data_IF_702211232678
#
_entry.id   IF_702211232678
#
_cell.length_a   1.000
_cell.length_b   1.000
_cell.length_c   1.000
_cell.angle_alpha   90.00
_cell.angle_beta   90.00
_cell.angle_gamma   90.00
#
_symmetry.space_group_name_H-M   'P 1'
#
loop_
_entity.id
_entity.type
_entity.pdbx_description
1 polymer ?
#
# COMPACT_ATOMS: atom_id res chain seq x y z
N UNK A 1 24.18 -20.30 -15.75
CA UNK A 1 22.56 -19.82 -14.79
C UNK A 1 21.84 -19.10 -15.20
N UNK A 2 20.53 -19.59 -15.15
CA UNK A 2 19.69 -18.90 -15.48
C UNK A 2 19.45 -17.68 -14.72
N UNK A 3 19.21 -16.42 -15.48
CA UNK A 3 18.95 -15.04 -15.41
C UNK A 3 17.24 -15.27 -14.63
N UNK A 4 17.28 -14.57 -13.53
CA UNK A 4 16.74 -14.91 -12.42
C UNK A 4 15.67 -13.73 -13.66
N UNK A 5 14.62 -14.14 -14.48
CA UNK A 5 13.36 -13.19 -14.91
C UNK A 5 12.28 -12.99 -14.41
N UNK A 6 11.59 -12.20 -14.14
CA UNK A 6 10.09 -12.30 -14.21
C UNK A 6 9.50 -11.97 -15.42
N UNK A 7 7.87 -12.59 -15.59
CA UNK A 7 7.18 -12.64 -16.41
C UNK A 7 6.43 -11.12 -16.10
N UNK A 8 5.78 -10.91 -17.24
CA UNK A 8 5.58 -9.57 -17.37
C UNK A 8 3.97 -9.90 -17.05
N UNK A 9 3.27 -9.17 -16.16
CA UNK A 9 2.82 -9.04 -14.98
C UNK A 9 1.87 -7.71 -15.45
N UNK A 10 2.30 -6.76 -15.63
CA UNK A 10 1.62 -5.47 -16.20
C UNK A 10 1.20 -5.26 -17.63
N UNK A 11 0.01 -4.96 -17.96
CA UNK A 11 -0.25 -5.34 -19.39
C UNK A 11 0.04 -4.12 -20.11
N UNK A 12 0.51 -4.26 -21.56
CA UNK A 12 0.63 -3.05 -22.48
C UNK A 12 0.21 -1.72 -22.00
N UNK A 13 -1.00 -2.02 -21.53
CA UNK A 13 -2.10 -0.50 -21.62
C UNK A 13 -1.94 -0.05 -20.30
N UNK A 14 -1.17 -0.36 -18.99
CA UNK A 14 -1.22 -0.13 -17.93
C UNK A 14 0.47 0.19 -17.93
N UNK A 15 1.30 0.18 -18.19
CA UNK A 15 2.56 0.25 -18.78
C UNK A 15 2.72 1.69 -20.09
N UNK A 16 1.71 1.85 -20.17
CA UNK A 16 1.89 2.81 -21.54
C UNK A 16 1.25 4.11 -20.63
N UNK A 17 -0.04 3.55 -19.92
CA UNK A 17 -0.49 4.37 -18.78
C UNK A 17 0.21 5.44 -18.29
N UNK A 18 1.16 4.23 -17.08
CA UNK A 18 2.16 4.63 -16.55
C UNK A 18 3.48 6.02 -16.72
N UNK A 19 3.55 5.42 -18.11
CA UNK A 19 4.88 6.06 -18.63
C UNK A 19 4.50 7.40 -19.29
N UNK A 20 3.17 7.49 -19.94
CA UNK A 20 2.44 8.83 -20.30
C UNK A 20 2.45 10.03 -19.05
N UNK A 21 2.26 9.06 -17.79
CA UNK A 21 1.58 9.99 -16.78
C UNK A 21 2.93 10.69 -16.15
N UNK A 22 3.80 9.40 -15.59
CA UNK A 22 5.26 9.99 -15.23
C UNK A 22 6.23 10.86 -16.17
N UNK A 23 6.02 10.74 -17.44
CA UNK A 23 6.62 11.50 -18.15
C UNK A 23 6.11 13.03 -18.24
N UNK A 24 5.16 12.92 -18.31
CA UNK A 24 4.40 14.32 -18.49
C UNK A 24 4.35 14.86 -17.39
N UNK A 25 4.25 14.41 -16.10
CA UNK A 25 4.49 15.05 -14.63
C UNK A 25 6.00 16.03 -14.53
N UNK A 26 6.31 17.58 -14.25
CA UNK A 26 7.44 17.74 -13.29
C UNK A 26 7.29 17.51 -12.21
N UNK A 27 5.97 17.88 -11.27
CA UNK A 27 5.20 17.53 -10.11
C UNK A 27 4.51 16.40 -9.81
N UNK A 28 5.63 15.22 -8.32
CA UNK A 28 4.09 13.91 -8.69
C UNK A 28 4.41 14.42 -7.13
N UNK A 29 2.68 14.28 -6.62
CA UNK A 29 2.23 14.10 -5.24
C UNK A 29 2.22 11.87 -5.30
N UNK A 30 2.84 11.44 -3.75
CA UNK A 30 2.44 10.37 -3.83
C UNK A 30 1.64 9.89 -2.60
N UNK A 31 0.98 9.64 -2.39
CA UNK A 31 -0.50 9.57 -1.15
C UNK A 31 -0.21 7.91 -0.89
N UNK A 32 -0.99 8.18 0.39
CA UNK A 32 -1.33 6.51 1.14
C UNK A 32 -2.16 6.51 1.73
N UNK A 33 -2.62 5.42 2.86
CA UNK A 33 -3.93 5.11 3.34
C UNK A 33 -3.43 5.61 4.17
N UNK A 34 -4.57 6.22 5.75
CA UNK A 34 -3.96 6.40 6.75
C UNK A 34 -3.86 5.55 7.83
N UNK A 35 -2.94 5.71 8.77
CA UNK A 35 -2.04 4.98 9.56
C UNK A 35 -1.33 3.84 8.68
N UNK A 36 -0.39 4.31 7.93
CA UNK A 36 0.14 3.98 6.99
C UNK A 36 1.20 2.65 7.55
N UNK A 37 1.23 1.53 6.82
CA UNK A 37 2.11 0.21 7.69
C UNK A 37 3.14 0.35 6.84
N UNK A 38 3.98 -1.01 6.83
CA UNK A 38 5.34 -1.61 6.03
C UNK A 38 5.13 -1.38 4.79
N UNK A 39 4.39 -1.75 3.95
CA UNK A 39 3.85 -1.69 2.38
C UNK A 39 3.37 -0.21 1.57
N UNK A 40 2.50 0.41 2.77
CA UNK A 40 2.15 2.03 2.37
C UNK A 40 3.83 2.85 2.57
N UNK A 41 4.40 2.41 3.44
CA UNK A 41 5.49 3.61 3.60
C UNK A 41 6.71 3.08 2.71
N UNK A 42 6.80 1.75 2.21
CA UNK A 42 7.90 0.89 1.67
C UNK A 42 7.36 1.25 -0.22
N UNK A 43 6.46 1.04 -0.43
CA UNK A 43 5.94 1.33 -1.89
C UNK A 43 5.84 2.84 -2.39
N UNK A 44 5.45 3.79 -1.10
CA UNK A 44 5.33 5.13 -1.60
C UNK A 44 6.79 5.69 -1.59
N UNK A 45 7.60 4.90 -0.16
CA UNK A 45 9.01 6.13 -0.43
C UNK A 45 9.83 5.39 -1.68
N UNK A 46 9.89 3.75 -2.02
CA UNK A 46 10.42 3.40 -3.08
C UNK A 46 10.00 4.34 -4.38
N UNK A 47 8.88 4.59 -4.51
CA UNK A 47 8.26 5.25 -5.82
C UNK A 47 8.84 6.74 -5.71
N UNK A 48 9.05 7.41 -4.82
CA UNK A 48 9.79 8.44 -4.70
C UNK A 48 11.39 8.14 -5.20
N UNK A 49 11.67 7.28 -4.44
CA UNK A 49 13.00 7.04 -4.98
C UNK A 49 13.71 7.07 -6.54
N UNK A 50 13.05 5.99 -7.26
CA UNK A 50 12.62 5.98 -8.49
C UNK A 50 12.44 7.61 -9.09
N UNK A 51 11.58 7.97 -8.79
CA UNK A 51 11.01 9.67 -9.54
C UNK A 51 12.24 10.39 -9.19
N UNK A 52 12.60 10.55 -8.37
CA UNK A 52 13.94 11.28 -8.23
C UNK A 52 15.04 11.47 -8.85
N UNK A 53 14.97 9.78 -8.87
CA UNK A 53 16.46 9.71 -10.05
C UNK A 53 16.05 9.51 -11.45
N UNK A 54 14.52 10.13 -11.65
CA UNK A 54 14.41 10.74 -13.23
C UNK A 54 14.26 12.15 -12.80
N UNK A 55 14.82 12.88 -11.86
CA UNK A 55 14.54 14.53 -11.88
C UNK A 55 13.37 15.15 -11.47
N UNK A 56 12.50 14.26 -11.11
CA UNK A 56 10.63 14.60 -10.68
C UNK A 56 11.18 15.28 -9.58
N UNK A 57 10.22 16.37 -8.95
CA UNK A 57 10.14 16.64 -7.98
C UNK A 57 9.00 15.87 -7.21
N UNK A 58 9.58 15.45 -6.21
CA UNK A 58 8.51 14.29 -5.38
C UNK A 58 8.08 14.64 -4.18
N UNK A 59 6.56 15.06 -3.64
CA UNK A 59 6.44 15.06 -2.50
C UNK A 59 5.60 13.55 -1.44
N UNK A 60 5.96 12.96 -0.87
CA UNK A 60 5.78 12.20 0.14
C UNK A 60 4.13 12.64 0.46
N UNK A 61 2.88 12.13 0.81
CA UNK A 61 1.67 12.41 1.97
C UNK A 61 1.60 11.33 2.53
N UNK A 62 1.31 11.26 4.14
CA UNK A 62 0.83 10.38 4.57
C UNK A 62 -0.10 11.03 5.56
N UNK A 63 -1.30 10.76 5.45
CA UNK A 63 -2.67 11.05 6.28
C UNK A 63 -2.52 11.22 8.00
N UNK A 64 -1.85 10.39 7.92
CA UNK A 64 -1.84 10.21 9.80
C UNK A 64 0.25 10.07 9.89
N UNK A 65 -0.04 9.88 11.21
CA UNK A 65 1.42 9.10 11.59
C UNK A 65 1.66 8.19 11.65
N UNK A 66 2.91 7.40 11.00
CA UNK A 66 3.47 5.72 10.97
C UNK A 66 4.36 5.36 12.10
N UNK A 67 4.54 4.39 12.33
CA UNK A 67 4.65 3.30 13.56
C UNK A 67 6.32 3.88 13.11
N UNK A 68 6.92 4.16 14.64
CA UNK A 68 8.27 4.44 15.01
C UNK A 68 9.19 3.67 14.18
N UNK A 69 8.88 2.27 14.29
CA UNK A 69 9.54 0.84 13.58
C UNK A 69 10.12 1.56 11.97
N UNK A 70 8.99 2.24 10.96
CA UNK A 70 9.29 2.39 9.91
C UNK A 70 10.23 3.77 9.69
N UNK A 71 10.48 4.87 10.71
CA UNK A 71 10.76 6.02 11.09
C UNK A 71 12.16 6.03 10.17
N UNK A 72 13.24 4.98 9.73
CA UNK A 72 14.59 4.84 9.46
C UNK A 72 14.54 4.49 7.71
N UNK A 73 13.25 4.34 7.47
CA UNK A 73 13.68 4.12 5.74
C UNK A 73 13.98 4.98 5.27
N UNK A 74 14.91 5.05 3.90
CA UNK A 74 15.25 5.87 3.20
C UNK A 74 14.48 6.86 2.81
N UNK A 75 14.53 7.86 2.49
CA UNK A 75 13.97 9.28 2.35
C UNK A 75 12.57 9.81 3.37
N UNK A 76 12.40 9.09 4.94
CA UNK A 76 11.35 8.73 5.31
C UNK A 76 11.69 10.86 6.22
N UNK A 77 12.24 11.16 6.12
CA UNK A 77 12.42 12.59 6.50
C UNK A 77 11.64 13.54 5.66
N UNK A 78 11.65 13.37 4.31
CA UNK A 78 10.92 14.27 3.30
C UNK A 78 9.11 13.77 3.25
N UNK A 79 9.33 12.64 4.61
CA UNK A 79 7.65 13.06 3.86
C UNK A 79 6.55 13.81 4.38
N UNK A 80 5.53 14.24 4.12
CA UNK A 80 4.80 15.40 4.79
C UNK A 80 3.38 14.50 5.52
N UNK A 81 3.64 14.89 6.63
CA UNK A 81 2.39 14.25 7.50
C UNK A 81 1.33 14.99 7.40
N UNK A 82 0.03 15.02 7.48
CA UNK A 82 -1.15 15.73 6.73
C UNK A 82 -1.41 16.73 8.42
N UNK A 83 -1.14 15.54 9.75
CA UNK A 83 -1.89 15.88 10.67
C UNK A 83 -0.71 17.20 11.31
N UNK A 84 0.47 17.25 10.81
CA UNK A 84 1.05 18.31 11.42
C UNK A 84 1.48 19.23 10.22
N UNK A 85 1.52 19.24 9.22
CA UNK A 85 1.02 20.32 8.17
C UNK A 85 -0.07 19.81 7.64
N UNK A 86 -1.30 20.14 7.35
CA UNK A 86 -2.21 19.99 6.77
C UNK A 86 -2.34 21.02 5.69
N UNK A 87 -1.75 22.07 5.60
CA UNK A 87 -2.15 22.97 4.39
C UNK A 87 -0.63 22.21 3.02
N UNK A 88 0.28 22.65 3.90
CA UNK A 88 1.76 21.74 2.66
C UNK A 88 1.04 20.16 2.24
N UNK A 89 0.77 19.65 2.86
CA UNK A 89 -0.17 17.98 1.87
C UNK A 89 -0.86 18.32 1.60
N UNK A 90 -2.47 19.46 1.73
CA UNK A 90 -2.88 19.45 0.90
C UNK A 90 -2.85 20.00 -0.51
N UNK A 91 -1.61 21.06 -0.13
CA UNK A 91 -1.78 22.05 -1.22
C UNK A 91 -0.34 21.11 -2.29
N UNK A 92 0.68 20.31 -1.75
CA UNK A 92 1.14 19.33 -2.81
C UNK A 92 0.34 18.42 -3.72
N UNK A 93 -1.17 17.91 -2.71
CA UNK A 93 -2.10 16.91 -3.50
C UNK A 93 -2.61 17.99 -4.53
N UNK A 94 -2.99 18.84 -4.39
CA UNK A 94 -3.71 19.91 -5.53
C UNK A 94 -2.94 20.90 -6.43
N UNK A 95 -1.74 20.65 -6.65
CA UNK A 95 -0.55 21.60 -7.32
C UNK A 95 0.04 20.28 -8.01
N UNK A 96 0.32 19.20 -7.57
CA UNK A 96 0.70 18.35 -8.67
C UNK A 96 0.08 17.88 -9.76
N UNK A 97 1.12 17.93 -10.79
CA UNK A 97 1.02 17.31 -11.94
C UNK A 97 0.81 15.96 -12.01
N UNK A 98 0.86 14.66 -11.30
CA UNK A 98 0.43 13.96 -10.78
C UNK A 98 0.51 13.20 -9.76
N UNK A 99 -0.87 12.68 -9.50
CA UNK A 99 -0.93 11.86 -8.57
C UNK A 99 -0.83 10.82 -8.64
N UNK A 100 -0.12 10.11 -7.64
CA UNK A 100 0.22 8.42 -7.51
C UNK A 100 -0.38 8.07 -6.13
N UNK A 101 -1.54 7.47 -6.19
CA UNK A 101 -2.02 6.48 -5.21
C UNK A 101 -0.71 5.09 -4.70
N UNK A 102 -0.30 4.97 -3.98
CA UNK A 102 0.18 3.63 -3.50
C UNK A 102 -0.47 3.32 -2.07
N UNK A 103 -0.78 1.69 -2.72
CA UNK A 103 -1.51 0.42 -1.34
C UNK A 103 -3.02 1.09 -1.37
N UNK A 104 -3.65 2.03 -2.16
CA UNK A 104 -4.60 2.45 -2.04
C UNK A 104 -5.77 2.66 -3.11
N UNK A 105 -6.55 2.34 -3.43
CA UNK A 105 -7.39 2.74 -4.76
C UNK A 105 -8.68 3.34 -4.02
N UNK A 106 -8.98 3.99 -3.16
CA UNK A 106 -10.40 4.33 -2.91
C UNK A 106 -10.38 5.81 -2.33
N UNK A 107 -10.84 6.78 -2.35
CA UNK A 107 -10.70 8.12 -1.81
C UNK A 107 -10.84 8.01 -0.08
N UNK A 108 -11.78 7.34 0.29
CA UNK A 108 -12.33 7.06 1.69
C UNK A 108 -11.02 6.83 2.45
N UNK A 109 -10.13 6.21 2.10
CA UNK A 109 -8.56 5.97 3.04
C UNK A 109 -7.69 6.83 3.19
N UNK A 110 -7.95 7.93 3.09
CA UNK A 110 -6.72 8.92 3.54
C UNK A 110 -7.57 9.89 4.27
N UNK A 111 -8.12 9.67 5.31
CA UNK A 111 -9.00 10.52 6.35
C UNK A 111 -9.33 12.06 5.81
N UNK A 112 -8.83 12.92 6.43
CA UNK A 112 -9.39 14.02 5.88
C UNK A 112 -8.98 14.79 4.86
N UNK A 113 -7.90 13.82 3.98
CA UNK A 113 -7.51 13.91 2.12
C UNK A 113 -8.78 14.41 1.49
N UNK A 114 -9.63 12.87 1.88
CA UNK A 114 -10.39 12.43 1.18
C UNK A 114 -11.30 13.09 0.18
N UNK A 115 -11.56 14.12 0.80
CA UNK A 115 -12.32 15.27 -0.54
C UNK A 115 -11.62 15.68 -1.66
N UNK A 116 -10.61 16.10 -1.68
CA UNK A 116 -8.99 16.48 -2.04
C UNK A 116 -8.58 15.28 -3.05
N UNK A 117 -8.79 14.19 -2.51
CA UNK A 117 -8.16 13.43 -3.69
C UNK A 117 -9.76 12.51 -4.40
N UNK A 118 -11.06 12.51 -3.67
CA UNK A 118 -12.35 12.46 -4.26
C UNK A 118 -12.34 13.41 -5.88
N UNK A 119 -11.32 14.67 -5.81
CA UNK A 119 -11.59 15.80 -6.94
C UNK A 119 -10.68 15.42 -8.21
N UNK A 120 -9.52 14.76 -7.46
CA UNK A 120 -8.86 14.20 -8.44
C UNK A 120 -9.06 12.84 -9.23
N UNK A 121 -9.82 12.18 -8.61
CA UNK A 121 -10.39 10.73 -9.35
C UNK A 121 -11.48 11.24 -10.28
N UNK A 122 -11.96 12.01 -9.61
CA UNK A 122 -13.35 12.78 -10.42
C UNK A 122 -12.97 13.49 -11.35
N UNK A 123 -12.13 14.32 -11.67
CA UNK A 123 -11.38 14.87 -12.77
C UNK A 123 -10.79 13.83 -13.65
N UNK A 124 -9.72 13.16 -13.79
CA UNK A 124 -9.39 11.89 -14.03
C UNK A 124 -10.65 10.85 -14.78
N UNK A 125 -11.89 10.65 -14.12
CA UNK A 125 -12.64 9.86 -14.57
C UNK A 125 -13.32 10.89 -15.90
N UNK A 126 -13.60 11.76 -15.77
CA UNK A 126 -14.08 13.16 -16.64
C UNK A 126 -13.24 12.86 -18.05
N UNK A 127 -12.06 12.88 -17.75
CA UNK A 127 -11.11 12.99 -18.91
C UNK A 127 -11.00 11.81 -19.17
N UNK A 128 -10.89 10.82 -19.47
CA UNK A 128 -11.50 9.75 -20.05
C UNK A 128 -12.85 9.41 -20.52
N UNK A 129 -13.55 9.94 -20.22
CA UNK A 129 -15.02 9.88 -20.92
C UNK A 129 -15.07 10.83 -21.50
N UNK A 130 -14.60 11.70 -21.96
CA UNK A 130 -14.45 13.16 -23.34
C UNK A 130 -13.55 12.25 -24.24
N UNK A 131 -12.30 11.43 -24.26
CA UNK A 131 -11.81 10.64 -25.21
C UNK A 131 -12.73 9.60 -26.35
N UNK A 132 -13.80 9.04 -25.03
CA UNK A 132 -14.44 8.14 -25.43
C UNK A 132 -15.65 8.41 -26.72
N UNK A 133 -16.12 9.71 -26.66
CA UNK A 133 -17.31 10.23 -27.30
C UNK A 133 -16.64 10.53 -28.66
N UNK A 134 -15.66 10.29 -29.34
CA UNK A 134 -15.44 10.78 -30.66
C UNK A 134 -15.38 12.36 -30.84
N UNK A 135 -15.09 13.34 -29.72
CA UNK A 135 -14.69 14.78 -30.16
C UNK A 135 -13.04 14.52 -29.97
N UNK A 136 -12.75 14.34 -31.45
CA UNK A 136 -11.56 14.31 -31.37
C UNK A 136 -10.65 16.35 -31.45
N UNK A 137 -10.37 15.98 -29.99
CA UNK A 137 -10.42 17.74 -29.82
C UNK A 137 -8.85 17.42 -28.77
N UNK A 138 -8.41 16.12 -28.74
CA UNK A 138 -6.92 16.09 -28.22
C UNK A 138 -6.35 17.70 -28.82
N UNK A 139 -6.25 18.66 -28.32
CA UNK A 139 -5.60 19.76 -28.70
C UNK A 139 -4.31 19.56 -27.95
N UNK A 140 -3.07 19.09 -28.87
CA UNK A 140 -1.79 19.04 -28.52
C UNK A 140 -1.18 20.52 -28.26
N UNK A 141 -1.70 20.98 -27.14
CA UNK A 141 -1.18 22.24 -26.51
C UNK A 141 -1.54 22.96 -25.49
N UNK A 142 -2.83 22.70 -24.76
CA UNK A 142 -3.98 23.64 -23.69
C UNK A 142 -4.10 22.84 -22.90
N UNK A 143 -3.24 22.79 -21.59
CA UNK A 143 -3.37 22.61 -20.14
C UNK A 143 -4.74 22.00 -19.62
N UNK A 144 -4.71 20.72 -19.77
CA UNK A 144 -5.96 20.23 -19.18
C UNK A 144 -5.45 19.47 -17.38
N UNK A 145 -5.30 20.36 -16.91
CA UNK A 145 -4.90 21.03 -15.44
C UNK A 145 -5.15 19.95 -14.86
N UNK A 146 -4.27 19.09 -14.28
CA UNK A 146 -4.65 18.33 -12.93
C UNK A 146 -5.46 17.06 -13.08
N UNK A 147 -5.28 16.34 -14.23
CA UNK A 147 -6.21 14.96 -14.37
C UNK A 147 -4.89 14.09 -14.44
N UNK A 148 -3.73 13.59 -14.08
CA UNK A 148 -3.03 12.66 -14.00
C UNK A 148 -3.38 11.80 -12.82
N UNK A 149 -3.70 10.71 -12.88
CA UNK A 149 -3.91 9.75 -11.77
C UNK A 149 -3.21 8.16 -11.84
N UNK A 150 -2.35 8.01 -11.40
CA UNK A 150 -2.01 6.47 -11.31
C UNK A 150 -2.07 6.21 -9.88
N UNK A 151 -3.00 4.59 -9.75
CA UNK A 151 -2.81 3.97 -8.84
C UNK A 151 -2.54 2.21 -8.75
N UNK A 152 -1.88 2.22 -7.59
CA UNK A 152 -0.69 1.10 -7.40
C UNK A 152 -1.09 0.34 -6.31
N UNK A 153 -2.08 -0.47 -6.44
CA UNK A 153 -2.79 -1.37 -5.57
C UNK A 153 -3.43 -2.71 -5.31
N UNK A 154 -2.62 -3.34 -4.24
CA UNK A 154 -3.27 -4.89 -4.46
C UNK A 154 -4.46 -5.19 -3.86
N UNK A 155 -5.40 -4.41 -3.60
CA UNK A 155 -6.75 -4.67 -2.21
C UNK A 155 -7.56 -4.98 -3.82
N UNK A 156 -8.83 -5.29 -3.34
CA UNK A 156 -10.13 -5.47 -4.13
C UNK A 156 -10.40 -4.52 -4.35
N UNK A 157 -10.47 -3.01 -5.51
CA UNK A 157 -11.63 -2.32 -6.01
C UNK A 157 -12.24 -2.39 -6.65
N UNK A 158 -13.63 -1.64 -6.16
CA UNK A 158 -14.20 -1.33 -7.62
C UNK A 158 -13.85 0.00 -8.59
N UNK A 159 -13.62 0.88 -7.82
CA UNK A 159 -12.91 1.98 -9.12
C UNK A 159 -11.51 1.31 -10.26
N UNK A 160 -10.50 -0.11 -9.62
CA UNK A 160 -9.45 -0.52 -10.64
C UNK A 160 -10.29 -0.99 -11.59
N UNK A 161 -11.60 -1.67 -11.20
CA UNK A 161 -12.34 -2.79 -11.99
C UNK A 161 -12.80 -1.84 -13.12
N UNK A 162 -13.21 -0.81 -13.12
CA UNK A 162 -13.24 0.25 -14.30
C UNK A 162 -12.25 0.73 -15.19
N UNK A 163 -11.53 0.82 -14.67
CA UNK A 163 -9.91 1.79 -14.95
C UNK A 163 -8.88 0.32 -15.31
N UNK A 164 -9.37 -0.06 -16.27
CA UNK A 164 -8.12 -1.62 -16.48
C UNK A 164 -6.64 -0.74 -17.04
N UNK A 165 -6.39 0.78 -17.15
CA UNK A 165 -5.24 1.03 -17.08
C UNK A 165 -4.22 1.06 -15.85
N UNK A 166 -5.18 1.15 -14.68
CA UNK A 166 -4.68 1.11 -13.45
C UNK A 166 -3.81 -0.04 -12.94
N UNK A 167 -2.69 0.25 -12.48
CA UNK A 167 -2.37 -1.24 -11.81
C UNK A 167 -2.75 -1.51 -10.50
N UNK A 168 -3.75 -2.99 -10.48
CA UNK A 168 -4.34 -3.57 -9.70
C UNK A 168 -4.27 -5.04 -9.27
N UNK A 169 -3.81 -5.51 -8.63
CA UNK A 169 -3.47 -7.05 -8.31
C UNK A 169 -3.99 -7.79 -7.47
N UNK A 170 -5.02 -7.73 -6.67
CA UNK A 170 -5.51 -8.46 -5.61
C UNK A 170 -4.57 -9.79 -4.91
N UNK A 171 -4.13 -10.62 -6.25
CA UNK A 171 -3.56 -11.78 -6.67
C UNK A 171 -1.54 -10.97 -6.29
N UNK A 172 -0.81 -10.08 -5.54
CA UNK A 172 0.11 -9.68 -5.70
C UNK A 172 0.33 -9.63 -3.88
N UNK A 173 1.50 -9.88 -3.46
CA UNK A 173 1.70 -9.92 -2.32
C UNK A 173 1.62 -8.73 -1.19
N UNK A 174 2.13 -7.53 -2.33
CA UNK A 174 2.35 -6.64 -1.88
C UNK A 174 2.09 -5.12 -2.88
N UNK A 175 1.74 -3.95 -2.71
CA UNK A 175 2.04 -2.78 -3.59
C UNK A 175 3.19 -2.57 -3.79
N UNK A 176 4.31 -2.91 -2.70
CA UNK A 176 5.51 -2.52 -3.03
C UNK A 176 5.85 -3.49 -4.48
N UNK A 177 5.24 -5.29 -3.99
CA UNK A 177 5.77 -5.73 -5.59
C UNK A 177 5.30 -5.16 -6.90
N UNK A 178 4.41 -4.39 -6.41
CA UNK A 178 3.81 -4.06 -7.40
C UNK A 178 4.66 -2.68 -8.28
N UNK A 179 5.14 -2.28 -7.23
CA UNK A 179 5.87 -0.79 -7.59
C UNK A 179 6.90 -1.34 -8.70
N UNK A 180 8.30 -2.37 -7.73
CA UNK A 180 9.16 -2.89 -8.34
C UNK A 180 8.87 -3.29 -9.89
N UNK A 181 7.55 -3.91 -10.02
CA UNK A 181 7.19 -4.83 -11.24
C UNK A 181 7.15 -3.66 -11.97
N UNK A 182 6.59 -2.71 -11.71
CA UNK A 182 6.55 -1.61 -12.88
C UNK A 182 8.29 -0.78 -12.87
N UNK A 183 8.66 -0.56 -12.45
CA UNK A 183 10.07 0.09 -12.27
C UNK A 183 11.05 -1.07 -13.01
N UNK A 184 11.02 -2.41 -12.82
CA UNK A 184 11.50 -3.39 -13.26
C UNK A 184 11.12 -3.46 -15.47
N UNK A 185 9.90 -3.17 -15.47
CA UNK A 185 9.48 -3.52 -16.48
C UNK A 185 9.36 -2.32 -17.66
N UNK A 186 9.57 -1.09 -17.04
CA UNK A 186 10.27 0.09 -17.57
C UNK A 186 11.66 0.41 -18.04
N UNK A 187 12.44 -0.04 -17.43
CA UNK A 187 13.65 -0.08 -17.55
C UNK A 187 13.95 -1.65 -18.26
N UNK A 188 13.59 -2.48 -18.01
CA UNK A 188 13.62 -3.69 -19.33
C UNK A 188 13.23 -3.63 -20.88
N UNK A 189 12.04 -2.42 -20.71
CA UNK A 189 11.78 -2.50 -22.30
C UNK A 189 12.95 -1.13 -22.66
N UNK A 190 13.54 -0.34 -21.87
CA UNK A 190 14.15 0.34 -22.21
C UNK A 190 15.90 0.04 -22.88
N UNK A 191 16.12 -1.34 -22.33
CA UNK A 191 16.96 -2.64 -22.62
C UNK A 191 16.72 -2.95 -23.93
N UNK A 192 15.87 -3.57 -23.99
CA UNK A 192 15.08 -4.17 -25.21
C UNK A 192 15.19 -3.56 -26.87
N UNK A 193 15.16 -1.84 -26.27
CA UNK A 193 15.28 -1.24 -27.32
C UNK A 193 16.37 -0.45 -27.56
N UNK A 194 17.17 -0.65 -26.74
CA UNK A 194 18.94 -0.46 -26.87
C UNK A 194 19.42 -1.60 -27.40
N UNK A 195 19.01 -2.71 -26.97
CA UNK A 195 20.09 -4.14 -27.55
C UNK A 195 19.13 -4.63 -29.18
N UNK A 196 18.09 -4.17 -29.50
CA UNK A 196 17.54 -4.48 -30.27
C UNK A 196 16.76 -5.18 -30.35
N UNK A 197 16.62 -6.25 -29.76
CA UNK A 197 15.98 -8.05 -29.26
C UNK A 197 14.80 -8.06 -29.16
N UNK A 198 13.78 -7.25 -28.89
CA UNK A 198 12.43 -6.54 -29.34
C UNK A 198 12.06 -6.77 -30.05
N UNK A 199 10.86 -7.51 -30.95
CA UNK A 199 10.41 -7.68 -31.89
C UNK A 199 8.79 -7.17 -31.99
N UNK A 200 8.14 -6.86 -30.64
CA UNK A 200 6.59 -6.97 -30.20
C UNK A 200 6.52 -5.57 -29.79
N UNK A 201 7.46 -4.36 -29.44
CA UNK A 201 7.56 -3.17 -29.29
C UNK A 201 7.58 -2.45 -31.00
N UNK A 202 7.75 -2.53 -32.03
CA UNK A 202 7.98 -2.01 -33.07
C UNK A 202 6.81 -1.71 -33.78
N UNK A 203 5.68 -2.04 -33.55
CA UNK A 203 4.22 -1.12 -34.10
C UNK A 203 3.57 -0.46 -33.29
N UNK A 204 4.06 0.00 -31.74
CA UNK A 204 3.43 1.04 -30.84
C UNK A 204 4.23 2.15 -31.07
N UNK A 205 5.62 2.04 -31.17
CA UNK A 205 6.84 3.32 -31.32
C UNK A 205 7.40 3.02 -32.16
N UNK A 206 7.53 4.50 -32.93
CA UNK A 206 8.51 4.57 -33.73
C UNK A 206 9.60 5.12 -33.03
N UNK A 207 10.98 4.16 -33.14
CA UNK A 207 11.82 4.19 -31.88
C UNK A 207 12.78 5.52 -32.99
N UNK A 208 12.43 6.70 -32.57
CA UNK A 208 13.92 7.66 -31.98
C UNK A 208 15.43 6.36 -31.89
N UNK A 209 15.84 5.85 -32.47
CA UNK A 209 16.75 5.05 -32.44
C UNK A 209 18.11 6.01 -32.54
N UNK A 210 18.78 6.75 -31.60
CA UNK A 210 19.82 7.05 -31.24
C UNK A 210 20.78 6.54 -30.32
N UNK A 211 21.94 5.70 -31.18
CA UNK A 211 22.78 4.68 -30.45
C UNK A 211 23.65 4.88 -29.84
N UNK A 212 23.42 6.12 -28.84
CA UNK A 212 24.47 6.58 -27.58
C UNK A 212 24.47 5.77 -26.62
N UNK A 213 24.74 4.35 -26.08
CA UNK A 213 25.51 4.37 -25.18
C UNK A 213 27.05 5.32 -24.59
N UNK A 214 26.62 5.53 -23.53
CA UNK A 214 28.05 6.34 -23.05
C UNK A 214 28.83 5.40 -22.64
N UNK A 215 30.20 5.22 -22.25
CA UNK A 215 30.88 4.03 -21.47
C UNK A 215 30.55 3.85 -20.38
N UNK A 216 29.75 4.54 -19.08
CA UNK A 216 29.03 4.03 -17.87
C UNK A 216 27.99 3.19 -18.20
N UNK A 217 27.13 2.81 -19.30
CA UNK A 217 26.34 1.73 -19.08
C UNK A 217 24.65 2.90 -18.72
N UNK A 218 25.08 4.10 -19.39
CA UNK A 218 23.57 4.88 -19.28
C UNK A 218 22.47 4.25 -19.80
N UNK A 219 21.60 3.92 -19.58
CA UNK A 219 20.11 3.91 -19.79
C UNK A 219 19.59 4.98 -20.16
N UNK A 220 18.93 5.20 -21.43
CA UNK A 220 18.75 6.37 -22.33
C UNK A 220 16.92 6.19 -21.93
N UNK A 221 16.25 6.98 -20.79
CA UNK A 221 14.83 6.77 -20.25
C UNK A 221 14.36 7.75 -21.64
N UNK A 222 14.19 7.89 -22.95
CA UNK A 222 13.75 8.33 -23.76
C UNK A 222 12.68 8.74 -23.99
N UNK A 223 11.70 7.41 -23.23
CA UNK A 223 10.22 8.20 -23.26
C UNK A 223 9.70 8.92 -21.63
N UNK A 224 10.52 9.20 -21.36
CA UNK A 224 10.47 10.32 -20.17
C UNK A 224 11.86 11.58 -20.17
N UNK A 225 12.43 11.70 -21.37
CA UNK A 225 13.27 12.79 -21.33
C UNK A 225 14.17 12.59 -20.46
N UNK A 226 14.83 11.56 -20.18
CA UNK A 226 16.12 11.35 -19.03
C UNK A 226 16.83 10.57 -19.57
N UNK A 227 18.09 10.86 -19.59
CA UNK A 227 19.13 9.61 -19.38
C UNK A 227 19.84 9.43 -17.57
N UNK A 228 19.58 8.37 -17.47
CA UNK A 228 20.24 8.48 -15.75
C UNK A 228 20.79 6.58 -15.64
N UNK A 229 21.85 7.06 -15.33
CA UNK A 229 22.88 5.37 -15.08
C UNK A 229 21.73 4.31 -14.21
N UNK A 230 21.83 3.21 -15.14
CA UNK A 230 20.89 2.02 -14.31
C UNK A 230 20.65 1.63 -13.00
N UNK A 231 22.41 1.68 -12.06
CA UNK A 231 22.10 2.00 -10.81
C UNK A 231 21.72 3.13 -9.85
N UNK A 232 21.39 4.13 -10.58
CA UNK A 232 20.56 5.15 -9.68
C UNK A 232 19.21 5.16 -10.07
N UNK A 233 18.60 4.05 -10.67
CA UNK A 233 17.51 3.51 -10.75
C UNK A 233 16.75 2.59 -9.61
N UNK A 234 17.99 1.33 -9.59
CA UNK A 234 17.89 0.19 -8.68
C UNK A 234 18.76 0.54 -7.47
N UNK A 235 18.52 1.72 -6.77
CA UNK A 235 19.65 1.77 -5.51
C UNK A 235 19.43 1.00 -4.45
N UNK A 236 20.25 0.73 -3.22
CA UNK A 236 20.24 0.27 -2.35
C UNK A 236 18.41 0.47 -1.67
N UNK A 237 18.64 2.19 -1.05
CA UNK A 237 17.49 2.65 -0.78
C UNK A 237 16.25 2.37 -1.37
N UNK A 238 15.90 2.35 -2.80
CA UNK A 238 14.89 1.80 -3.48
C UNK A 238 14.64 0.51 -2.67
N UNK A 239 15.24 -0.43 -3.30
CA UNK A 239 15.82 -1.93 -2.68
C UNK A 239 14.46 -2.26 -0.88
N UNK A 240 15.98 -1.27 -0.45
CA UNK A 240 15.54 -1.08 1.07
C UNK A 240 13.77 -1.18 1.48
N UNK A 241 13.54 0.23 0.63
CA UNK A 241 11.67 0.36 1.09
C UNK A 241 11.01 -0.82 -0.02
N UNK A 242 11.28 -1.19 -0.96
CA UNK A 242 10.80 -2.37 -1.43
C UNK A 242 10.75 -3.78 -0.79
N UNK A 243 11.56 -4.04 0.21
CA UNK A 243 12.22 -5.33 0.72
C UNK A 243 10.78 -4.99 1.79
N UNK A 244 11.43 -4.00 2.50
CA UNK A 244 10.87 -3.94 4.09
C UNK A 244 8.85 -4.12 3.39
N UNK A 245 8.66 -3.16 2.43
CA UNK A 245 7.14 -3.23 2.12
C UNK A 245 6.37 -5.12 1.73
N UNK A 246 7.23 -5.66 0.80
CA UNK A 246 7.31 -7.40 1.18
C UNK A 246 7.43 -7.76 1.92
N UNK A 247 8.06 -7.33 3.01
CA UNK A 247 8.32 -8.55 4.39
C UNK A 247 7.30 -8.01 5.27
N UNK A 248 6.75 -6.99 5.34
CA UNK A 248 5.84 -6.50 6.32
C UNK A 248 4.12 -6.88 5.46
N UNK A 249 3.90 -6.58 4.78
CA UNK A 249 2.30 -7.34 4.21
C UNK A 249 2.65 -8.82 4.44
N UNK A 250 3.15 -9.91 3.78
CA UNK A 250 3.90 -10.83 3.84
C UNK A 250 4.15 -11.51 5.32
N UNK A 251 3.80 -10.94 6.33
CA UNK A 251 4.90 -11.25 7.83
C UNK A 251 5.54 -12.01 7.55
N UNK A 252 6.81 -11.16 7.07
CA UNK A 252 8.30 -12.04 6.66
C UNK A 252 8.01 -13.47 5.80
N UNK A 253 7.22 -13.10 4.71
CA UNK A 253 7.10 -14.35 3.49
C UNK A 253 6.34 -15.33 4.70
N UNK A 254 5.46 -15.22 5.34
CA UNK A 254 4.80 -16.28 6.25
C UNK A 254 3.69 -17.05 5.24
N UNK A 255 3.04 -15.63 4.46
CA UNK A 255 1.57 -16.19 4.45
C UNK A 255 1.58 -14.90 2.78
N UNK A 256 0.78 -15.58 1.82
CA UNK A 256 0.73 -14.86 0.17
C UNK A 256 2.28 -14.51 -0.21
N UNK A 257 2.46 -15.53 -0.01
CA UNK A 257 4.35 -15.84 -0.35
C UNK A 257 4.68 -16.95 -1.18
N UNK A 258 3.68 -17.69 -2.12
CA UNK A 258 3.82 -18.86 -2.28
C UNK A 258 4.10 -18.61 -4.09
N UNK A 259 4.20 -17.34 -4.36
CA UNK A 259 4.42 -17.21 -6.10
C UNK A 259 6.25 -17.38 -6.18
N UNK A 260 6.81 -18.17 -6.93
CA UNK A 260 8.19 -18.26 -6.93
C UNK A 260 8.55 -16.80 -7.71
N UNK A 261 7.88 -16.09 -8.16
CA UNK A 261 8.65 -14.50 -8.84
C UNK A 261 8.63 -13.70 -7.77
N UNK A 262 8.20 -14.14 -6.70
CA UNK A 262 8.26 -13.31 -5.81
C UNK A 262 9.67 -12.92 -5.04
N UNK A 263 10.29 -14.89 -4.82
CA UNK A 263 11.62 -15.04 -4.26
C UNK A 263 12.81 -14.54 -5.57
N UNK A 264 12.77 -14.70 -6.38
CA UNK A 264 13.11 -13.68 -7.71
C UNK A 264 13.18 -12.38 -7.29
N UNK A 265 11.98 -11.47 -7.24
CA UNK A 265 12.08 -10.58 -7.04
C UNK A 265 13.21 -9.92 -5.68
N UNK A 266 13.05 -10.66 -4.03
CA UNK A 266 13.55 -10.67 -3.04
C UNK A 266 15.21 -10.98 -3.29
N UNK A 267 15.54 -11.88 -4.42
CA UNK A 267 16.79 -12.39 -4.77
C UNK A 267 17.69 -11.09 -5.23
N UNK A 268 16.78 -10.49 -6.43
CA UNK A 268 17.30 -9.15 -7.18
C UNK A 268 17.08 -8.21 -6.44
N UNK A 269 16.57 -7.88 -5.26
CA UNK A 269 16.37 -6.82 -4.27
C UNK A 269 18.27 -7.36 -3.32
N UNK A 270 18.51 -8.39 -3.01
CA UNK A 270 19.37 -8.86 -2.34
C UNK A 270 20.74 -8.23 -3.44
N UNK A 271 21.02 -8.42 -4.27
CA UNK A 271 22.12 -7.51 -5.28
C UNK A 271 22.00 -6.47 -5.60
N UNK A 272 21.71 -5.45 -4.55
CA UNK A 272 21.58 -4.49 -4.35
C UNK A 272 22.37 -3.95 -3.44
N UNK A 273 22.71 -5.24 -2.60
CA UNK A 273 23.84 -5.02 -1.58
C UNK A 273 22.53 -4.74 0.01
N UNK A 274 21.67 -4.44 0.00
CA UNK A 274 20.51 -3.95 1.49
C UNK A 274 21.28 -5.16 2.21
N UNK A 275 20.62 -4.73 3.59
CA UNK A 275 20.92 -6.28 4.74
C UNK A 275 19.69 -6.22 5.23
N UNK A 276 19.20 -7.11 4.99
CA UNK A 276 17.63 -8.05 4.82
C UNK A 276 17.64 -8.55 6.52
N UNK A 277 18.70 -8.66 7.05
CA UNK A 277 18.67 -9.28 8.67
C UNK A 277 18.62 -7.80 9.37
N UNK A 278 19.36 -6.35 8.97
CA UNK A 278 19.24 -5.73 9.60
C UNK A 278 18.47 -4.85 9.73
N UNK A 279 17.17 -5.03 8.09
CA UNK A 279 15.93 -4.45 8.03
C UNK A 279 14.59 -5.47 8.78
N UNK A 280 14.79 -6.90 9.04
CA UNK A 280 14.28 -7.52 9.98
C UNK A 280 14.24 -6.99 11.36
N UNK A 281 15.64 -6.59 11.71
CA UNK A 281 16.05 -6.64 13.61
C UNK A 281 15.02 -5.06 13.14
N UNK A 282 15.09 -3.92 12.50
CA UNK A 282 14.38 -2.72 12.74
C UNK A 282 12.91 -3.32 12.83
N UNK A 283 12.41 -3.50 11.97
CA UNK A 283 11.09 -3.81 11.96
C UNK A 283 10.13 -5.01 12.91
N UNK A 284 11.28 -6.27 13.17
CA UNK A 284 10.58 -6.96 14.14
C UNK A 284 10.83 -7.40 15.46
N UNK A 285 12.36 -6.73 15.85
CA UNK A 285 13.24 -6.95 16.86
C UNK A 285 13.03 -5.63 17.80
N UNK A 286 12.62 -4.21 17.05
CA UNK A 286 12.41 -3.04 17.38
C UNK A 286 11.31 -2.83 18.46
N UNK A 287 10.83 -3.73 19.00
CA UNK A 287 9.71 -3.60 20.06
C UNK A 287 9.93 -3.01 21.44
N UNK A 288 9.65 -2.09 21.93
CA UNK A 288 9.51 -1.63 23.34
C UNK A 288 9.27 -2.58 24.62
N UNK A 289 9.61 -2.73 25.43
CA UNK A 289 9.69 -3.52 26.84
C UNK A 289 7.58 -3.61 27.16
N UNK A 290 7.55 -2.03 27.01
CA UNK A 290 5.88 -1.85 26.98
C UNK A 290 4.71 -2.42 25.88
N UNK A 291 5.24 -2.82 24.79
CA UNK A 291 4.71 -3.20 23.96
C UNK A 291 4.57 -5.05 23.95
N UNK A 292 5.71 -5.24 24.37
CA UNK A 292 6.06 -6.77 24.79
C UNK A 292 5.46 -7.10 25.95
N UNK A 293 5.29 -6.19 27.26
CA UNK A 293 4.66 -6.43 28.30
C UNK A 293 2.68 -6.48 28.07
N UNK A 294 2.08 -5.23 26.98
CA UNK A 294 1.31 -5.32 26.83
C UNK A 294 0.25 -6.54 25.69
N UNK A 295 1.79 -6.99 25.04
CA UNK A 295 1.09 -8.41 24.34
C UNK A 295 0.95 -9.24 25.37
N UNK A 296 1.68 -9.76 26.40
CA UNK A 296 1.75 -11.26 27.06
C UNK A 296 0.44 -10.56 27.48
N UNK A 297 -0.16 -9.27 28.24
CA UNK A 297 -1.23 -8.82 28.68
C UNK A 297 -2.35 -9.09 28.09
N UNK A 298 -2.67 -8.94 27.00
CA UNK A 298 -3.58 -9.17 25.78
C UNK A 298 -3.56 -11.09 25.36
N UNK A 299 -2.36 -12.08 25.18
CA UNK A 299 -2.69 -13.11 25.54
C UNK A 299 -2.69 -14.16 26.70
N UNK A 300 -2.65 -13.53 27.73
CA UNK A 300 -2.74 -13.51 28.34
C UNK A 300 -4.17 -13.69 29.59
N UNK A 301 -4.04 -12.30 29.84
CA UNK A 301 -5.53 -11.85 30.69
C UNK A 301 -6.57 -11.32 29.66
N UNK A 302 -6.60 -11.40 28.52
CA UNK A 302 -7.46 -10.43 27.27
C UNK A 302 -8.07 -11.85 26.59
N UNK A 303 -7.52 -12.64 26.08
CA UNK A 303 -7.75 -13.45 25.17
C UNK A 303 -8.58 -14.13 25.70
N UNK A 304 -9.70 -14.46 24.56
CA UNK A 304 -10.60 -15.80 24.96
C UNK A 304 -10.81 -16.46 23.79
N UNK A 305 -10.81 -17.55 24.11
CA UNK A 305 -11.04 -18.64 23.04
C UNK A 305 -12.23 -19.64 23.01
N UNK A 306 -13.27 -19.67 21.97
CA UNK A 306 -14.15 -20.36 21.66
C UNK A 306 -14.18 -21.58 20.37
N UNK A 307 -13.58 -22.67 21.26
CA UNK A 307 -13.64 -23.53 20.85
C UNK A 307 -14.20 -24.40 19.67
N UNK A 308 -15.63 -23.83 19.80
CA UNK A 308 -16.48 -24.23 18.82
C UNK A 308 -17.18 -23.75 17.89
N UNK A 309 -16.42 -22.89 17.72
CA UNK A 309 -16.15 -21.57 16.57
C UNK A 309 -15.29 -21.58 16.11
N UNK A 310 -14.01 -22.47 16.52
CA UNK A 310 -12.54 -21.94 16.08
C UNK A 310 -11.87 -20.48 15.87
N UNK A 311 -12.57 -20.27 17.27
CA UNK A 311 -12.27 -18.60 17.19
C UNK A 311 -11.43 -18.55 18.65
N UNK A 312 -10.93 -17.17 18.04
CA UNK A 312 -10.12 -15.87 19.73
C UNK A 312 -10.23 -14.73 19.39
N UNK A 313 -10.87 -14.35 20.21
CA UNK A 313 -10.98 -12.42 20.66
C UNK A 313 -9.98 -12.16 21.51
N UNK A 314 -9.61 -11.21 21.31
CA UNK A 314 -8.88 -10.13 21.91
C UNK A 314 -9.58 -8.76 22.14
N UNK A 315 -9.72 -8.73 23.70
CA UNK A 315 -10.16 -6.63 23.28
C UNK A 315 -8.87 -6.04 24.55
N UNK A 316 -8.85 -4.47 24.16
CA UNK A 316 -8.41 -3.84 24.91
C UNK A 316 -8.99 -2.23 24.99
N UNK A 317 -9.15 -2.09 25.58
CA UNK A 317 -9.96 -0.68 26.02
C UNK A 317 -8.71 0.39 26.22
N UNK A 318 -8.94 1.90 25.95
CA UNK A 318 -8.23 3.04 26.15
C UNK A 318 -7.58 3.36 27.75
N UNK A 319 -8.02 2.57 28.98
CA UNK A 319 -7.48 2.73 30.04
C UNK A 319 -5.94 1.82 29.70
N UNK A 320 -6.34 0.31 29.40
CA UNK A 320 -5.75 -0.43 29.10
C UNK A 320 -4.15 -0.56 28.46
N UNK A 321 -4.85 0.43 27.41
CA UNK A 321 -3.74 0.51 26.35
C UNK A 321 -2.69 2.22 27.37
N UNK A 322 -3.37 2.50 27.83
CA UNK A 322 -2.71 4.04 28.77
C UNK A 322 -1.56 3.13 29.61
N UNK A 323 -2.10 2.51 30.54
CA UNK A 323 -1.37 1.59 31.09
C UNK A 323 0.18 1.09 31.28
N UNK A 324 0.00 0.97 29.49
CA UNK A 324 0.96 -0.01 28.75
C UNK A 324 1.52 1.29 28.14
N UNK A 325 1.25 1.98 28.27
CA UNK A 325 2.14 3.17 27.43
C UNK A 325 2.04 3.22 25.66
N UNK A 326 1.27 2.67 25.20
CA UNK A 326 0.51 1.96 23.47
C UNK A 326 0.95 3.06 22.62
N UNK A 327 1.83 3.36 22.11
CA UNK A 327 1.76 4.12 20.73
C UNK A 327 1.63 3.71 19.62
N UNK A 328 1.36 4.25 18.73
CA UNK A 328 0.61 4.21 17.29
C UNK A 328 1.70 3.09 16.42
N UNK A 329 1.05 1.92 16.06
CA UNK A 329 1.57 0.52 15.83
C UNK A 329 2.39 -0.20 16.78
N UNK A 330 2.13 0.01 18.16
CA UNK A 330 2.27 -0.99 18.65
C UNK A 330 1.01 -2.47 19.15
N UNK A 331 -0.02 -1.83 18.37
CA UNK A 331 -0.88 -3.30 18.20
C UNK A 331 -0.76 -3.94 17.14
N UNK A 332 0.11 -3.70 16.05
CA UNK A 332 0.34 -4.10 14.95
C UNK A 332 0.87 -5.60 15.25
N UNK A 333 0.11 -6.95 14.49
CA UNK A 333 0.24 -8.30 14.62
C UNK A 333 -0.07 -9.03 15.66
N UNK A 334 -0.80 -8.07 17.06
CA UNK A 334 -1.46 -8.89 17.83
C UNK A 334 -2.48 -10.02 17.78
N UNK A 335 -3.45 -9.25 16.34
CA UNK A 335 -4.40 -9.94 16.21
C UNK A 335 -3.89 -11.39 15.37
N UNK A 336 -2.72 -11.56 14.61
CA UNK A 336 -2.21 -12.52 14.17
C UNK A 336 -1.64 -13.83 15.29
N UNK A 337 -1.47 -13.43 16.10
CA UNK A 337 -0.79 -14.57 17.57
C UNK A 337 -1.62 -15.63 17.77
N UNK A 338 -3.29 -15.13 18.18
CA UNK A 338 -3.82 -16.80 18.32
C UNK A 338 -3.99 -17.20 17.02
N UNK A 339 -3.36 -16.86 16.19
CA UNK A 339 -3.78 -18.39 15.10
C UNK A 339 -2.87 -19.30 15.34
N UNK A 340 -1.86 -19.21 15.78
CA UNK A 340 -0.54 -20.26 16.08
C UNK A 340 -1.13 -21.24 17.18
N UNK A 341 -2.57 -20.99 17.79
CA UNK A 341 -3.07 -22.15 18.74
C UNK A 341 -3.91 -23.18 17.49
N UNK A 342 -2.90 -24.36 17.83
CA UNK A 342 -4.27 -25.38 17.09
C UNK A 342 -5.52 -25.16 17.33
N UNK A 343 -6.18 -25.18 16.39
CA UNK A 343 -7.47 -25.32 16.03
C UNK A 343 -8.06 -23.92 16.39
N UNK A 344 -7.35 -22.84 16.04
CA UNK A 344 -8.18 -21.65 15.81
C UNK A 344 -7.53 -21.17 14.79
N UNK A 345 -8.51 -20.79 13.84
CA UNK A 345 -8.89 -20.83 12.39
C UNK A 345 -9.13 -19.14 12.10
N UNK A 346 -10.04 -18.49 13.40
CA UNK A 346 -10.52 -17.13 13.12
C UNK A 346 -9.52 -16.45 13.97
N UNK A 347 -8.86 -15.09 14.44
CA UNK A 347 -8.71 -14.50 15.51
C UNK A 347 -9.28 -12.40 14.92
N UNK A 348 -9.64 -12.18 16.39
CA UNK A 348 -10.32 -10.78 16.08
C UNK A 348 -10.05 -9.93 17.49
N UNK A 349 -9.28 -8.94 16.89
CA UNK A 349 -8.67 -7.94 17.71
C UNK A 349 -9.30 -6.61 17.64
N UNK A 350 -10.23 -6.11 19.00
CA UNK A 350 -10.60 -4.96 19.26
C UNK A 350 -9.93 -3.91 20.06
N UNK A 351 -9.74 -3.09 19.96
CA UNK A 351 -9.53 -1.90 20.50
C UNK A 351 -10.39 -0.47 20.18
N UNK A 352 -10.27 -0.02 21.53
CA UNK A 352 -10.81 1.39 21.97
C UNK A 352 -10.06 2.33 21.12
N UNK A 353 -10.77 3.23 20.12
CA UNK A 353 -10.43 4.64 19.95
C UNK A 353 -11.25 6.07 20.07
N UNK A 354 -10.68 6.81 20.12
CA UNK A 354 -11.82 8.15 20.04
C UNK A 354 -12.20 8.43 18.87
N UNK A 355 -13.42 8.79 18.81
CA UNK A 355 -13.63 9.12 17.06
C UNK A 355 -13.57 10.58 17.02
N UNK A 356 -12.87 10.70 15.74
CA UNK A 356 -12.45 12.14 15.01
C UNK A 356 -13.30 12.95 14.71
N UNK A 357 -12.74 14.27 15.53
CA UNK A 357 -13.66 15.39 15.25
C UNK A 357 -14.74 15.04 13.91
N UNK A 358 -14.08 14.73 12.81
CA UNK A 358 -15.00 14.56 11.45
C UNK A 358 -15.35 13.64 11.35
N UNK A 359 -15.59 13.22 12.28
CA UNK A 359 -16.40 11.35 12.24
C UNK A 359 -17.99 11.31 13.62
N UNK A 360 -18.12 12.82 13.32
CA UNK A 360 -18.79 12.78 14.38
C UNK A 360 -20.35 12.13 14.68
N UNK A 361 -20.49 11.21 15.47
CA UNK A 361 -22.12 10.58 15.78
C UNK A 361 -22.54 11.68 15.67
N UNK A 362 -24.26 11.36 15.03
CA UNK A 362 -25.15 12.04 15.21
C UNK A 362 -25.89 12.05 16.78
N UNK A 363 -26.55 13.01 17.21
CA UNK A 363 -26.92 13.43 18.45
C UNK A 363 -27.41 12.11 19.22
N UNK A 364 -26.76 11.43 20.25
CA UNK A 364 -27.13 10.49 20.93
C UNK A 364 -26.15 9.46 20.80
N UNK A 365 -25.22 9.30 19.88
CA UNK A 365 -24.63 8.15 19.35
C UNK A 365 -23.08 8.18 20.65
N UNK A 366 -22.37 6.96 20.55
CA UNK A 366 -21.60 6.35 21.22
C UNK A 366 -19.86 7.84 21.88
N UNK A 367 -19.43 7.80 22.43
CA UNK A 367 -18.44 8.95 22.85
C UNK A 367 -16.66 8.15 22.62
N UNK A 368 -17.10 6.65 22.13
CA UNK A 368 -15.87 5.88 21.56
C UNK A 368 -16.03 4.66 20.35
N UNK A 369 -14.85 4.83 19.78
CA UNK A 369 -15.66 3.35 18.99
C UNK A 369 -14.49 2.41 18.95
N UNK A 370 -15.25 0.85 18.96
CA UNK A 370 -14.48 0.10 18.53
C UNK A 370 -13.25 0.20 17.33
N UNK A 371 -12.42 -0.23 17.16
CA UNK A 371 -11.34 -0.44 15.74
C UNK A 371 -10.86 -2.22 15.77
N UNK A 372 -11.53 -2.97 15.08
CA UNK A 372 -11.62 -4.28 14.68
C UNK A 372 -10.75 -4.43 13.60
N UNK A 373 -9.97 -6.10 13.98
CA UNK A 373 -9.16 -6.43 13.21
C UNK A 373 -9.11 -7.63 12.97
N UNK A 374 -9.80 -8.36 11.60
CA UNK A 374 -10.04 -10.02 11.85
C UNK A 374 -8.91 -10.43 11.26
N UNK A 375 -8.27 -11.59 11.20
CA UNK A 375 -7.53 -12.42 10.74
C UNK A 375 -8.14 -13.71 10.50
N UNK A 376 -8.42 -14.48 9.62
CA UNK A 376 -8.38 -16.13 9.34
C UNK A 376 -7.32 -16.71 8.87
N UNK A 377 -7.32 -18.41 8.22
CA UNK A 377 -6.71 -19.33 7.18
C UNK A 377 -7.62 -20.04 6.77
N UNK A 378 -6.96 -20.22 5.52
CA UNK A 378 -7.86 -21.05 4.54
C UNK A 378 -8.46 -20.35 3.69
N UNK A 379 -9.87 -21.08 3.53
CA UNK A 379 -11.13 -20.76 2.81
C UNK A 379 -11.86 -19.99 3.68
N UNK A 380 -11.70 -19.17 4.51
CA UNK A 380 -12.55 -18.66 5.68
C UNK A 380 -12.77 -16.93 5.55
N UNK A 381 -13.50 -16.90 4.97
CA UNK A 381 -13.54 -15.35 4.58
C UNK A 381 -14.11 -14.38 5.65
N UNK A 382 -13.53 -13.33 6.49
CA UNK A 382 -13.62 -12.66 7.45
C UNK A 382 -14.40 -11.00 7.19
N UNK A 383 -13.92 -10.75 5.50
CA UNK A 383 -14.29 -9.51 5.22
C UNK A 383 -15.78 -9.44 5.24
N UNK A 384 -16.38 -10.34 4.55
CA UNK A 384 -18.36 -10.61 4.81
C UNK A 384 -18.37 -9.76 6.11
N UNK A 385 -17.96 -10.27 7.18
CA UNK A 385 -18.69 -9.82 8.56
C UNK A 385 -18.02 -8.42 8.47
N UNK A 386 -16.47 -8.49 8.22
CA UNK A 386 -16.75 -6.92 8.72
C UNK A 386 -17.49 -6.01 7.52
N UNK A 387 -17.56 -6.23 6.86
CA UNK A 387 -18.53 -5.24 5.96
C UNK A 387 -20.18 -5.30 5.78
N UNK A 388 -20.34 -6.69 6.63
CA UNK A 388 -21.99 -6.51 6.73
C UNK A 388 -22.61 -6.24 8.58
N UNK A 389 -21.45 -6.59 9.56
CA UNK A 389 -21.46 -5.95 10.70
C UNK A 389 -20.82 -4.57 11.42
N UNK A 390 -19.52 -4.59 10.79
CA UNK A 390 -18.95 -3.55 11.60
C UNK A 390 -18.27 -2.59 10.84
N UNK A 391 -19.06 -2.23 9.46
CA UNK A 391 -18.93 -0.77 7.98
C UNK A 391 -17.17 -1.10 8.19
N UNK A 392 -17.12 -2.04 7.95
CA UNK A 392 -15.50 -2.36 7.53
C UNK A 392 -15.36 -3.47 5.81
N UNK A 393 -14.19 -3.78 5.85
CA UNK A 393 -14.07 -4.40 4.23
C UNK A 393 -12.44 -4.86 4.75
N UNK A 394 -11.20 -5.38 3.40
CA UNK A 394 -10.17 -5.44 3.42
C UNK A 394 -10.45 -7.42 2.16
N UNK A 395 -9.55 -7.70 2.68
CA UNK A 395 -8.86 -9.11 1.68
C UNK A 395 -10.05 -10.18 2.93
N UNK A 396 -10.18 -11.06 1.96
CA UNK A 396 -10.88 -12.82 2.42
C UNK A 396 -10.32 -13.07 3.97
N UNK A 397 -9.14 -12.62 4.14
CA UNK A 397 -8.67 -13.70 5.06
C UNK A 397 -7.82 -12.24 6.13
N UNK A 398 -8.10 -10.99 5.53
CA UNK A 398 -7.29 -9.97 6.60
C UNK A 398 -7.90 -8.91 6.29
N UNK A 399 -9.22 -8.32 7.06
CA UNK A 399 -10.00 -7.29 7.28
C UNK A 399 -10.25 -6.25 8.52
N UNK A 400 -10.34 -5.27 8.33
CA UNK A 400 -10.51 -4.14 9.35
C UNK A 400 -12.20 -3.79 9.34
N UNK A 401 -13.00 -3.10 10.54
CA UNK A 401 -13.98 -2.40 10.73
C UNK A 401 -14.28 -1.37 12.16
N UNK A 402 -14.97 -1.00 11.91
CA UNK A 402 -15.28 -0.29 12.96
C UNK A 402 -16.90 -0.25 13.33
N UNK A 403 -16.80 -0.29 15.08
CA UNK A 403 -18.15 -0.18 15.75
C UNK A 403 -18.49 1.19 16.77
N UNK A 404 -19.61 1.76 16.82
CA UNK A 404 -19.29 3.14 16.99
C UNK A 404 -20.21 2.66 18.68
N UNK A 405 -19.12 2.43 19.78
CA UNK A 405 -19.54 2.11 21.07
C UNK A 405 -17.90 1.36 21.54
N UNK A 406 -18.23 0.89 22.80
CA UNK A 406 -16.92 0.65 23.59
C UNK A 406 -16.39 -0.95 23.14
N UNK A 407 -15.38 -1.55 23.76
CA UNK A 407 -14.84 -2.68 23.46
C UNK A 407 -16.20 -3.35 23.76
N UNK A 408 -16.46 -3.91 24.69
CA UNK A 408 -17.22 -4.94 25.28
C UNK A 408 -18.62 -5.10 24.93
N UNK A 409 -18.86 -3.95 24.30
CA UNK A 409 -20.33 -3.53 23.68
C UNK A 409 -19.90 -4.70 22.28
N UNK A 410 -18.71 -4.28 21.41
CA UNK A 410 -18.79 -4.39 20.05
C UNK A 410 -18.14 -6.41 20.30
N UNK A 411 -17.54 -6.96 21.44
CA UNK A 411 -17.25 -8.10 21.47
C UNK A 411 -18.91 -8.65 21.38
N UNK A 412 -19.60 -8.35 22.62
CA UNK A 412 -20.67 -8.62 22.63
C UNK A 412 -21.67 -9.07 21.09
N UNK A 413 -21.53 -7.83 20.29
CA UNK A 413 -22.79 -7.81 19.15
C UNK A 413 -20.89 -8.95 18.43
N UNK A 414 -19.90 -9.04 18.47
CA UNK A 414 -19.15 -10.22 17.87
C UNK A 414 -19.62 -11.97 17.95
N UNK A 415 -19.48 -12.06 19.31
CA UNK A 415 -19.63 -13.20 19.97
C UNK A 415 -21.62 -13.87 19.37
N UNK A 416 -22.79 -12.67 19.71
CA UNK A 416 -23.66 -12.64 18.64
C UNK A 416 -23.48 -13.26 16.81
N UNK A 417 -22.75 -12.80 16.41
CA UNK A 417 -22.56 -13.27 15.07
C UNK A 417 -22.17 -13.92 14.84
N UNK A 418 -21.10 -14.71 15.46
CA UNK A 418 -20.26 -15.89 15.14
C UNK A 418 -20.68 -17.36 15.03
N UNK A 419 -22.03 -17.70 15.42
CA UNK A 419 -22.78 -18.65 14.62
C UNK A 419 -22.80 -18.59 13.50
N UNK A 420 -23.02 -17.24 12.55
CA UNK A 420 -23.77 -16.99 11.34
C UNK A 420 -22.18 -16.85 10.35
N UNK A 421 -21.37 -16.53 10.71
CA UNK A 421 -20.08 -16.37 10.59
C UNK A 421 -18.80 -17.02 10.65
N UNK A 422 -18.50 -17.91 11.33
CA UNK A 422 -17.72 -18.57 11.41
C UNK A 422 -17.74 -20.17 11.69
N UNK A 423 -17.47 -20.65 10.52
CA UNK A 423 -17.70 -22.11 10.07
C UNK A 423 -17.08 -23.02 11.14
N UNK A 424 -17.96 -23.92 11.32
CA UNK A 424 -17.32 -24.86 12.41
C UNK A 424 -16.69 -26.54 11.74
N UNK A 425 -16.76 -26.36 10.25
CA UNK A 425 -16.21 -27.12 9.08
C UNK A 425 -15.32 -27.10 8.29
#
# INVERSE_FOLDING_TARGET
MNKLALSDKLTPLQLEHARRCISSAQSVAIITHQNPDGDAMGSSLAMRHFLSALGKQVTNIVPTSFPDFLAWLPGVEAIVQYEQNPEAAAQALRDADLVICTDIAEPGRVAALSDILAERFNAYESSQTSCNNGENTCNDGENTDNASLLIIDHHLSSVCSNHPEQIAYPDSASASELVFRLVYQIVQDNRAVIEGTSSQCRECFEPILDNTRDHHGTISLRHYNIDVPFDAILTPDFATCIYTGMMTDTGNFSYNSCEPEMYNIVAMLLTTGINKDAIYDRVFNACSTDRLRMIGYCLYHKMKVFPEYHTALITLNRREMYRFNAKSGDMEGIVNMPLQIKDVYYSVFMREDKIPPHQKPEAGEAKVKAKISFRSQGDRPVNILAREVFRGGGHMNASGGEFFGDVDEAAKKFIEMMPKYMRTE
#
